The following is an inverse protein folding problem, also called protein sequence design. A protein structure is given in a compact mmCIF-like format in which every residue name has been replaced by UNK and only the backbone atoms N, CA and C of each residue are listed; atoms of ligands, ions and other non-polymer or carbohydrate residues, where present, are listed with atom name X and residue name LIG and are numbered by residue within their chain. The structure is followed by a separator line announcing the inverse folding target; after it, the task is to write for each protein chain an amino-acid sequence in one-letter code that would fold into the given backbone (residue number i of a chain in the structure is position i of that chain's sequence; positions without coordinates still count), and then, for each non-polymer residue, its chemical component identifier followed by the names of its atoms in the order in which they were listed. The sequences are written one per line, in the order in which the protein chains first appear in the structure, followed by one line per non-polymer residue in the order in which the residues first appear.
data_IF_572033555429
#
_entry.id   IF_572033555429
#
_cell.length_a   1.000
_cell.length_b   1.000
_cell.length_c   1.000
_cell.angle_alpha   90.00
_cell.angle_beta   90.00
_cell.angle_gamma   90.00
#
_symmetry.space_group_name_H-M   'P 1'
#
loop_
_entity.id
_entity.type
_entity.pdbx_description
1 polymer ?
#
# COMPACT_ATOMS: atom_id res chain seq x y z
N UNK A 1 16.84 6.68 -10.69
CA UNK A 1 15.58 6.79 -9.79
C UNK A 1 15.52 6.17 -8.73
N UNK A 2 15.06 6.57 -7.51
CA UNK A 2 15.28 5.95 -6.12
C UNK A 2 13.75 4.49 -6.09
N UNK A 3 14.03 3.66 -5.83
CA UNK A 3 13.39 2.33 -5.59
C UNK A 3 12.64 2.66 -4.86
N UNK A 4 11.01 3.04 -5.19
CA UNK A 4 9.74 3.43 -4.03
C UNK A 4 9.90 1.95 -3.38
N UNK A 5 10.07 2.21 -1.98
CA UNK A 5 10.00 0.97 -1.12
C UNK A 5 8.34 1.64 -0.19
N UNK A 6 7.56 0.48 -0.30
CA UNK A 6 6.42 1.17 0.48
C UNK A 6 6.02 1.42 2.08
N UNK A 7 7.24 0.39 2.70
CA UNK A 7 7.17 0.33 4.29
C UNK A 7 7.98 1.35 4.32
N UNK A 8 9.05 2.04 3.59
CA UNK A 8 10.07 3.43 4.35
C UNK A 8 8.89 4.00 4.37
N UNK A 9 7.99 4.75 2.93
CA UNK A 9 6.78 5.71 3.03
C UNK A 9 5.86 5.52 3.56
N UNK A 10 5.39 4.36 4.26
CA UNK A 10 4.78 4.15 5.44
C UNK A 10 4.97 4.57 6.71
N UNK A 11 6.34 4.32 7.40
CA UNK A 11 6.97 5.12 8.62
C UNK A 11 7.25 6.27 8.23
N UNK A 12 8.15 6.81 7.19
CA UNK A 12 8.22 8.09 7.23
C UNK A 12 7.05 9.24 7.15
N UNK A 13 5.60 8.68 6.86
CA UNK A 13 4.36 9.54 6.84
C UNK A 13 3.61 9.70 8.25
N UNK A 14 3.76 8.59 8.75
CA UNK A 14 3.28 8.25 9.74
C UNK A 14 4.47 8.96 11.26
N UNK A 15 5.47 8.65 10.88
CA UNK A 15 6.58 8.97 12.22
C UNK A 15 6.74 7.59 12.52
N UNK A 16 6.89 6.46 12.26
CA UNK A 16 6.40 5.11 12.96
C UNK A 16 7.84 4.80 13.32
N UNK A 17 8.17 4.17 14.39
CA UNK A 17 9.39 3.84 14.72
C UNK A 17 10.45 4.96 15.50
N UNK A 18 9.85 6.23 15.52
CA UNK A 18 10.93 7.45 15.75
C UNK A 18 11.07 7.49 17.74
N UNK A 19 10.52 7.02 18.52
CA UNK A 19 10.50 6.50 19.52
C UNK A 19 9.30 8.11 20.56
N UNK A 20 8.46 8.09 19.09
CA UNK A 20 7.54 9.36 19.84
C UNK A 20 6.08 8.43 20.19
N UNK A 21 6.08 6.96 20.29
CA UNK A 21 4.72 5.95 20.94
C UNK A 21 5.28 4.96 21.18
N UNK A 22 4.53 4.50 21.83
CA UNK A 22 5.03 2.90 22.51
C UNK A 22 5.15 2.34 20.47
N UNK A 23 5.85 1.12 20.66
CA UNK A 23 6.23 0.30 19.81
C UNK A 23 5.02 -0.58 19.44
N UNK A 24 3.79 -1.19 19.87
CA UNK A 24 2.85 -1.94 19.63
C UNK A 24 1.86 -1.09 19.27
N UNK A 25 1.74 -0.06 19.00
CA UNK A 25 0.94 1.48 18.59
C UNK A 25 1.52 1.61 17.12
N UNK A 26 2.82 1.93 17.24
CA UNK A 26 3.38 1.74 15.58
C UNK A 26 3.10 0.44 15.39
N UNK A 27 3.01 -0.96 16.09
CA UNK A 27 3.08 -1.84 14.92
C UNK A 27 1.48 -1.83 14.57
N UNK A 28 0.40 -1.40 15.35
CA UNK A 28 -0.67 -1.40 14.78
C UNK A 28 -0.88 -0.06 13.81
N UNK A 29 -0.32 0.85 13.83
CA UNK A 29 -0.84 1.98 12.81
C UNK A 29 0.19 1.52 11.26
N UNK A 30 1.19 0.83 11.94
CA UNK A 30 1.89 0.04 10.34
C UNK A 30 1.17 -1.05 9.78
N UNK A 31 0.47 -2.11 10.21
CA UNK A 31 -0.25 -3.43 9.85
C UNK A 31 -1.63 -2.94 9.42
N UNK A 32 -2.31 -1.96 10.09
CA UNK A 32 -3.82 -1.06 9.66
C UNK A 32 -3.40 -0.34 8.06
N UNK A 33 -2.11 0.64 7.71
CA UNK A 33 -1.74 1.61 7.00
C UNK A 33 -1.72 0.54 5.74
N UNK A 34 -0.53 -0.60 5.89
CA UNK A 34 0.02 -1.27 5.08
C UNK A 34 -1.20 -2.43 4.19
N UNK A 35 -1.98 -2.51 5.51
CA UNK A 35 -3.34 -3.84 4.87
C UNK A 35 -3.97 -2.78 3.88
N UNK A 36 -4.14 -1.43 4.53
CA UNK A 36 -5.38 -0.73 3.66
C UNK A 36 -4.47 -0.83 1.73
N UNK A 37 -3.15 -0.45 1.69
CA UNK A 37 -2.42 -0.43 0.51
C UNK A 37 -2.72 -1.38 0.16
N UNK A 38 -2.31 -2.88 0.36
CA UNK A 38 -2.38 -4.51 0.11
C UNK A 38 -3.64 -3.90 -0.69
N UNK A 39 -4.73 -3.74 -0.20
CA UNK A 39 -6.01 -3.94 -0.78
C UNK A 39 -6.77 -2.38 -2.00
N UNK A 40 -5.58 -1.58 -1.70
CA UNK A 40 -5.16 -1.00 -2.71
C UNK A 40 -5.05 -1.40 -4.10
N UNK A 41 -3.77 -1.67 -3.60
CA UNK A 41 -2.82 -2.55 -4.72
C UNK A 41 -3.90 -3.54 -5.93
N UNK A 42 -4.71 -4.49 -5.16
CA UNK A 42 -5.73 -5.07 -5.55
C UNK A 42 -6.50 -4.56 -6.36
N UNK A 43 -7.13 -3.51 -5.43
CA UNK A 43 -8.10 -2.54 -6.70
C UNK A 43 -7.20 -1.82 -8.00
N UNK A 44 -6.20 -1.64 -7.94
CA UNK A 44 -5.46 -1.07 -9.25
C UNK A 44 -5.14 -2.44 -9.76
N UNK A 45 -4.90 -3.58 -9.79
CA UNK A 45 -4.30 -4.21 -10.68
C UNK A 45 -5.91 -4.96 -11.32
N UNK A 46 -7.15 -5.25 -10.96
CA UNK A 46 -8.49 -5.25 -11.02
C UNK A 46 -8.99 -4.40 -12.02
N UNK A 47 -8.40 -2.95 -11.92
CA UNK A 47 -8.42 -1.78 -12.77
C UNK A 47 -7.72 -2.09 -14.18
N UNK A 48 -6.27 -2.98 -14.08
CA UNK A 48 -5.74 -2.66 -14.73
C UNK A 48 -5.16 -4.20 -15.78
N UNK A 49 -6.08 -5.22 -15.66
CA UNK A 49 -5.77 -6.92 -15.94
C UNK A 49 -7.17 -7.48 -16.33
N UNK A 50 -6.67 -8.38 -16.89
CA UNK A 50 -8.50 -9.32 -17.13
C UNK A 50 -8.90 -9.90 -15.90
N UNK A 51 -9.59 -10.35 -15.62
CA UNK A 51 -10.61 -11.43 -14.76
C UNK A 51 -9.69 -12.59 -14.67
N UNK A 52 -8.89 -13.61 -15.58
CA UNK A 52 -8.16 -14.57 -15.46
C UNK A 52 -6.87 -14.22 -14.90
N UNK A 53 -6.36 -12.95 -15.04
CA UNK A 53 -5.31 -12.32 -14.42
C UNK A 53 -5.18 -12.22 -12.72
N UNK A 54 -6.66 -11.70 -12.48
CA UNK A 54 -6.84 -11.75 -11.35
C UNK A 54 -7.18 -12.61 -10.61
N UNK A 55 -7.26 -13.73 -11.13
CA UNK A 55 -7.37 -15.02 -10.78
C UNK A 55 -6.58 -16.08 -10.48
N UNK A 56 -5.65 -15.53 -11.22
CA UNK A 56 -4.03 -15.82 -10.98
C UNK A 56 -3.29 -15.23 -9.90
N UNK A 57 -3.43 -13.79 -9.66
CA UNK A 57 -3.38 -13.16 -8.21
C UNK A 57 -3.49 -13.66 -7.12
N UNK A 58 -4.60 -13.49 -7.10
CA UNK A 58 -5.92 -14.18 -5.66
C UNK A 58 -4.73 -15.82 -5.30
N UNK A 59 -4.62 -16.69 -6.47
CA UNK A 59 -4.03 -17.79 -6.01
C UNK A 59 -2.35 -17.41 -5.40
N UNK A 60 -1.88 -16.72 -6.02
CA UNK A 60 -0.22 -16.17 -5.50
C UNK A 60 -0.25 -15.53 -4.25
N UNK A 61 -1.26 -15.07 -4.13
CA UNK A 61 -1.72 -14.17 -2.76
C UNK A 61 -1.01 -15.24 -1.61
N UNK A 62 -2.01 -16.51 -1.61
CA UNK A 62 -1.84 -17.21 -1.19
C UNK A 62 -0.43 -18.33 -0.95
N UNK A 63 0.65 -18.16 -1.67
CA UNK A 63 1.77 -18.96 -1.78
C UNK A 63 2.75 -17.95 -1.95
N UNK A 64 3.29 -17.13 -2.17
CA UNK A 64 4.32 -15.64 -1.96
C UNK A 64 4.19 -14.82 -1.79
N UNK A 65 4.85 -13.81 -1.71
CA UNK A 65 5.60 -12.51 -1.24
C UNK A 65 4.41 -11.54 -2.01
N UNK A 66 3.58 -10.93 -1.47
CA UNK A 66 2.64 -10.06 -2.23
C UNK A 66 2.74 -9.35 -3.12
N UNK A 67 4.32 -8.55 -3.08
CA UNK A 67 5.00 -7.29 -4.11
C UNK A 67 5.22 -8.41 -5.34
N UNK A 68 5.69 -9.36 -5.07
CA UNK A 68 6.28 -10.52 -6.35
C UNK A 68 5.11 -10.52 -7.37
N UNK A 69 4.06 -11.54 -6.88
CA UNK A 69 2.90 -11.46 -7.01
C UNK A 69 2.20 -10.37 -8.08
N UNK A 70 2.25 -9.06 -7.62
CA UNK A 70 1.52 -7.97 -8.03
C UNK A 70 2.48 -7.48 -9.37
N UNK A 71 3.79 -7.25 -9.48
CA UNK A 71 5.09 -7.16 -9.95
C UNK A 71 4.63 -8.15 -11.60
N UNK A 72 4.18 -9.32 -11.14
CA UNK A 72 4.56 -10.22 -12.23
C UNK A 72 3.13 -10.24 -12.87
N UNK A 73 2.09 -9.52 -12.57
CA UNK A 73 0.52 -9.56 -13.00
C UNK A 73 0.61 -8.49 -13.56
N UNK A 74 1.29 -7.63 -13.38
CA UNK A 74 2.00 -6.19 -14.09
C UNK A 74 2.40 -6.05 -15.49
N UNK A 75 3.13 -6.70 -15.49
CA UNK A 75 4.43 -6.71 -16.13
C UNK A 75 3.82 -6.83 -17.75
N UNK A 76 2.86 -6.93 -18.42
CA UNK A 76 2.29 -6.80 -19.66
C UNK A 76 1.29 -5.75 -19.69
N UNK A 77 1.37 -4.89 -18.35
CA UNK A 77 0.82 -3.70 -18.53
C UNK A 77 1.69 -1.89 -18.42
N UNK A 78 1.30 -1.14 -19.50
CA UNK A 78 2.25 -0.18 -20.01
C UNK A 78 1.99 0.65 -18.50
N UNK A 79 3.87 1.15 -18.02
CA UNK A 79 3.71 1.84 -16.77
C UNK A 79 3.62 2.00 -15.65
N UNK A 80 2.59 0.54 -15.63
CA UNK A 80 2.08 0.02 -14.61
C UNK A 80 2.66 0.23 -12.79
N UNK A 81 4.12 -0.50 -13.41
CA UNK A 81 4.88 0.14 -12.23
C UNK A 81 4.81 1.04 -11.27
N UNK A 82 5.19 1.87 -12.18
CA UNK A 82 5.01 3.96 -12.54
C UNK A 82 4.06 4.09 -11.39
N UNK A 83 2.86 3.93 -12.32
CA UNK A 83 1.20 4.37 -11.91
C UNK A 83 0.98 4.09 -10.40
N UNK A 84 1.20 3.12 -10.19
CA UNK A 84 0.80 1.92 -9.27
C UNK A 84 1.85 2.71 -7.94
N UNK A 85 3.35 2.33 -8.02
CA UNK A 85 3.83 3.99 -6.96
C UNK A 85 3.60 5.15 -6.98
N UNK A 86 2.92 6.11 -7.75
CA UNK A 86 2.50 7.39 -7.80
C UNK A 86 1.27 6.88 -6.90
N UNK A 87 0.51 6.23 -7.04
CA UNK A 87 -0.85 6.14 -6.38
C UNK A 87 -1.26 5.76 -5.26
N UNK A 88 0.22 4.61 -4.91
CA UNK A 88 0.54 4.35 -3.33
C UNK A 88 0.63 5.38 -2.72
N UNK A 89 1.90 6.40 -3.03
CA UNK A 89 2.17 7.43 -2.63
C UNK A 89 1.18 8.33 -2.26
N UNK A 90 0.19 8.60 -3.03
CA UNK A 90 -1.27 9.84 -2.88
C UNK A 90 -1.91 9.10 -1.82
N UNK A 91 -2.17 7.87 -1.75
CA UNK A 91 -2.86 7.25 -1.17
C UNK A 91 -2.80 7.11 0.43
N UNK A 92 -1.58 6.33 0.81
CA UNK A 92 -0.55 7.05 1.70
C UNK A 92 -1.06 8.12 2.82
N UNK A 93 -1.08 9.69 1.30
CA UNK A 93 -0.95 10.92 2.16
C UNK A 93 -2.15 11.20 2.37
N UNK A 94 -3.21 10.35 1.61
CA UNK A 94 -4.61 10.65 2.22
C UNK A 94 -5.08 9.96 3.37
N UNK A 95 -4.62 8.62 3.85
CA UNK A 95 -4.74 8.08 4.76
C UNK A 95 -4.47 8.84 5.86
N UNK A 96 -3.29 9.45 6.01
CA UNK A 96 -2.68 10.29 6.63
C UNK A 96 -3.50 11.76 6.99
N UNK A 97 -3.92 12.25 5.75
CA UNK A 97 -4.79 13.26 6.18
C UNK A 97 -6.36 13.09 6.80
N UNK A 98 -6.56 12.04 6.43
CA UNK A 98 -8.06 11.63 7.06
C UNK A 98 -7.93 10.96 8.84
N UNK A 99 -6.75 10.56 8.93
CA UNK A 99 -6.40 10.13 10.14
C UNK A 99 -6.52 11.68 11.14
N UNK A 100 -6.03 12.86 10.24
CA UNK A 100 -5.57 14.21 11.11
C UNK A 100 -7.14 14.58 10.96
N UNK A 101 -8.23 14.48 10.43
CA UNK A 101 -9.41 15.30 10.00
C UNK A 101 -9.99 14.37 11.28
N UNK A 102 -10.46 13.10 11.25
CA UNK A 102 -10.59 12.35 12.46
C UNK A 102 -10.51 12.75 13.82
N UNK A 103 -9.39 13.24 13.81
CA UNK A 103 -9.04 14.22 15.31
C UNK A 103 -9.94 15.28 15.65
N UNK A 104 -9.27 16.12 14.28
CA UNK A 104 -10.10 17.53 14.50
C UNK A 104 -11.78 18.09 14.78
N UNK A 105 -12.15 16.71 14.02
CA UNK A 105 -13.91 16.52 14.51
C UNK A 105 -14.44 15.72 15.48
N UNK A 106 -13.31 15.63 16.70
CA UNK A 106 -13.95 15.24 17.88
C UNK A 106 -13.83 16.02 19.13
N UNK A 107 -14.16 17.63 18.96
CA UNK A 107 -13.91 18.59 19.18
C UNK A 107 -15.04 19.33 19.58
#
# INVERSE_FOLDING_TARGET
MAKFNLDEHIKKRFQLFEDKRPKEEDDKIYDKVYSFCLNEMIVFVGQNVSKDEMDRLNKKLDAEDPKNAFLEVLEGVPMAKLRLEARLKYFVDQLLLDSLKKHKNKK
#
